data_IF_835224354449
#
_entry.id   IF_835224354449
#
_cell.length_a   1.000
_cell.length_b   1.000
_cell.length_c   1.000
_cell.angle_alpha   90.00
_cell.angle_beta   90.00
_cell.angle_gamma   90.00
#
_symmetry.space_group_name_H-M   'P 1'
#
loop_
_entity.id
_entity.type
_entity.pdbx_description
1 polymer ?
#
# COMPACT_ATOMS: atom_id res chain seq x y z
N UNK A 1 37.51 12.53 52.65
CA UNK A 1 37.46 12.92 50.93
C UNK A 1 37.27 11.32 49.98
N UNK A 2 37.40 10.13 50.58
CA UNK A 2 37.02 8.92 49.78
C UNK A 2 35.99 8.69 49.48
N UNK A 3 35.01 8.76 50.31
CA UNK A 3 34.20 8.17 50.51
C UNK A 3 32.64 9.27 49.57
N UNK A 4 33.00 10.62 49.44
CA UNK A 4 32.64 11.38 48.79
C UNK A 4 32.35 10.62 46.96
N UNK A 5 33.67 10.38 46.59
CA UNK A 5 33.61 9.58 45.43
C UNK A 5 33.07 8.55 45.05
N UNK A 6 33.22 7.81 46.17
CA UNK A 6 32.22 6.41 46.00
C UNK A 6 30.32 6.67 45.47
N UNK A 7 30.17 8.09 46.18
CA UNK A 7 28.92 8.40 46.02
C UNK A 7 28.95 8.80 45.22
N UNK A 8 29.35 9.93 44.04
CA UNK A 8 29.09 10.42 43.13
C UNK A 8 28.96 9.43 42.14
N UNK A 9 30.02 8.72 42.31
CA UNK A 9 29.77 7.46 41.03
C UNK A 9 28.78 6.33 41.29
N UNK A 10 28.24 6.11 41.90
CA UNK A 10 26.90 5.39 42.28
C UNK A 10 25.92 5.97 41.87
N UNK A 11 25.72 7.69 42.35
CA UNK A 11 24.72 8.62 41.80
C UNK A 11 24.47 8.09 40.15
N UNK A 12 25.97 8.99 39.41
CA UNK A 12 26.28 8.79 38.11
C UNK A 12 25.35 7.78 37.50
N UNK A 13 25.85 6.46 38.19
CA UNK A 13 25.55 4.88 37.54
C UNK A 13 24.16 5.11 37.70
N UNK A 14 23.52 5.40 38.70
CA UNK A 14 21.64 5.11 38.67
C UNK A 14 21.19 6.24 37.62
N UNK A 15 21.48 7.42 37.78
CA UNK A 15 21.00 8.50 36.73
C UNK A 15 21.28 8.11 35.38
N UNK A 16 22.40 7.43 34.72
CA UNK A 16 22.71 6.87 33.66
C UNK A 16 21.71 5.60 33.20
N UNK A 17 21.55 4.85 34.52
CA UNK A 17 21.06 3.33 34.07
C UNK A 17 18.96 4.20 34.00
N UNK A 18 18.67 4.42 34.21
CA UNK A 18 17.36 5.90 34.47
C UNK A 18 17.12 6.45 33.21
N UNK A 19 18.49 7.19 32.71
CA UNK A 19 18.61 7.57 31.37
C UNK A 19 18.12 6.61 29.92
N UNK A 20 19.01 5.69 30.62
CA UNK A 20 18.83 4.42 29.52
C UNK A 20 17.81 3.87 29.74
N UNK A 21 16.69 3.68 30.59
CA UNK A 21 15.32 2.89 30.97
C UNK A 21 14.24 4.31 30.41
N UNK A 22 14.35 5.32 30.62
CA UNK A 22 13.72 6.27 30.05
C UNK A 22 13.90 6.44 28.38
N UNK A 23 14.67 6.35 28.23
CA UNK A 23 14.71 6.95 26.83
C UNK A 23 14.47 5.63 25.97
N UNK A 24 14.30 4.30 26.49
CA UNK A 24 13.90 3.08 25.22
C UNK A 24 12.12 3.01 25.88
N UNK A 25 11.42 4.14 26.55
CA UNK A 25 10.08 3.99 26.64
C UNK A 25 9.17 4.93 25.44
N UNK A 26 10.35 5.71 24.13
CA UNK A 26 10.03 6.37 22.54
C UNK A 26 8.88 5.59 22.38
N UNK A 27 7.85 5.26 22.06
CA UNK A 27 7.53 4.64 21.29
C UNK A 27 6.71 5.19 19.73
N UNK A 28 7.32 5.10 18.52
CA UNK A 28 7.51 5.89 17.76
C UNK A 28 6.24 5.08 16.68
N UNK A 29 4.88 5.78 16.32
CA UNK A 29 3.37 5.22 15.87
C UNK A 29 3.83 5.72 14.60
N UNK A 30 3.67 5.37 13.62
CA UNK A 30 3.78 5.87 12.15
C UNK A 30 1.97 5.24 11.05
N UNK A 31 1.91 6.14 10.44
CA UNK A 31 0.60 5.71 9.72
C UNK A 31 0.76 6.03 8.26
N UNK A 32 0.30 5.45 7.10
CA UNK A 32 0.38 5.19 5.87
C UNK A 32 -0.92 4.53 5.34
N UNK A 33 -0.62 5.29 3.98
CA UNK A 33 -2.17 5.46 3.04
C UNK A 33 -1.78 5.16 1.34
N UNK A 34 -2.84 4.09 0.70
CA UNK A 34 -2.19 4.60 -0.52
C UNK A 34 -2.97 6.10 -0.99
N UNK A 35 -2.23 6.31 -2.35
CA UNK A 35 -3.35 8.08 -2.99
C UNK A 35 -4.67 7.25 -3.43
N UNK A 36 -5.16 7.87 -3.67
CA UNK A 36 -6.98 7.43 -4.31
C UNK A 36 -6.45 7.66 -6.23
N UNK A 37 -6.57 6.75 -6.51
CA UNK A 37 -6.16 6.71 -7.90
C UNK A 37 -6.94 5.77 -8.79
N UNK A 38 -6.83 5.81 -10.03
CA UNK A 38 -6.63 5.08 -11.15
C UNK A 38 -5.89 4.46 -12.20
N UNK A 39 -5.24 3.73 -12.12
CA UNK A 39 -4.08 2.87 -12.18
C UNK A 39 -4.61 2.43 -13.94
N UNK A 40 -3.83 3.04 -14.75
CA UNK A 40 -3.78 2.28 -16.36
C UNK A 40 -2.47 1.66 -16.82
N UNK A 41 -2.07 0.31 -16.52
CA UNK A 41 -0.87 -0.25 -17.08
C UNK A 41 -1.41 -1.08 -18.51
N UNK A 42 -0.29 -0.86 -19.21
CA UNK A 42 0.09 -1.54 -20.28
C UNK A 42 1.30 -2.27 -20.63
N UNK A 43 1.63 -3.58 -20.63
CA UNK A 43 2.75 -4.70 -20.33
C UNK A 43 2.59 -4.87 -22.27
N UNK A 44 4.07 -4.44 -22.67
CA UNK A 44 4.71 -4.91 -24.01
C UNK A 44 5.32 -5.75 -23.86
N UNK A 45 5.82 -6.23 -25.14
CA UNK A 45 6.95 -7.65 -25.31
C UNK A 45 8.02 -6.44 -25.35
N UNK A 46 9.37 -7.32 -25.39
CA UNK A 46 10.55 -6.25 -26.06
C UNK A 46 10.41 -5.65 -27.75
N UNK A 47 9.61 -6.20 -27.93
CA UNK A 47 9.36 -5.41 -29.53
C UNK A 47 8.39 -4.48 -29.61
N UNK A 48 7.88 -4.06 -28.22
CA UNK A 48 6.96 -2.90 -28.17
C UNK A 48 5.68 -3.33 -28.65
N UNK A 49 5.34 -4.40 -28.54
CA UNK A 49 3.32 -5.27 -29.04
C UNK A 49 2.99 -5.18 -27.68
N UNK A 50 1.88 -4.94 -27.17
CA UNK A 50 1.05 -5.10 -26.89
C UNK A 50 0.70 -6.79 -26.21
N UNK A 51 0.60 -7.22 -24.73
CA UNK A 51 0.75 -8.78 -24.36
C UNK A 51 -0.78 -8.81 -24.30
N UNK A 52 -1.74 -9.65 -24.87
CA UNK A 52 -2.95 -9.46 -24.56
C UNK A 52 -3.27 -11.14 -23.85
N UNK A 53 -4.57 -10.95 -23.07
CA UNK A 53 -5.15 -11.97 -22.27
C UNK A 53 -3.88 -12.49 -21.25
N UNK A 54 -3.53 -11.02 -20.30
CA UNK A 54 -2.86 -11.29 -19.38
C UNK A 54 -4.05 -11.40 -18.05
N UNK A 55 -4.16 -11.74 -16.94
CA UNK A 55 -4.48 -11.98 -15.75
C UNK A 55 -3.15 -10.97 -15.09
N UNK A 56 -3.96 -10.11 -13.80
CA UNK A 56 -3.83 -10.09 -12.93
C UNK A 56 -3.88 -10.16 -11.02
N UNK A 57 -2.82 -10.98 -10.50
CA UNK A 57 -2.91 -10.91 -9.42
C UNK A 57 -2.57 -9.83 -8.56
N UNK A 58 -3.05 -9.99 -7.23
CA UNK A 58 -2.69 -8.63 -5.99
C UNK A 58 -2.51 -9.74 -4.58
N UNK A 59 -0.77 -9.72 -4.62
CA UNK A 59 -0.20 -10.77 -3.86
C UNK A 59 0.94 -9.40 -2.34
N UNK A 60 0.09 -10.04 -1.66
CA UNK A 60 1.13 -9.36 -0.29
C UNK A 60 2.55 -9.73 0.09
N UNK A 61 3.27 -9.16 1.05
CA UNK A 61 4.37 -9.50 1.06
C UNK A 61 5.02 -10.87 1.53
N UNK A 62 3.96 -12.23 1.63
CA UNK A 62 3.97 -13.34 2.36
C UNK A 62 3.18 -13.68 0.75
N UNK A 63 2.88 -13.51 -0.11
CA UNK A 63 2.77 -14.21 -1.79
C UNK A 63 1.58 -14.71 -1.35
N UNK A 64 0.51 -13.89 -0.47
CA UNK A 64 -1.16 -14.72 -0.63
C UNK A 64 -1.93 -13.85 -1.35
N UNK A 65 -3.24 -14.06 -1.97
CA UNK A 65 -4.08 -13.13 -2.73
C UNK A 65 -4.07 -11.70 -1.25
N UNK A 66 -4.14 -10.50 -1.67
CA UNK A 66 -4.14 -9.63 -0.84
C UNK A 66 -5.68 -8.29 -0.99
N UNK A 67 -6.35 -9.19 -0.67
CA UNK A 67 -7.90 -8.64 -0.93
C UNK A 67 -8.01 -7.24 -0.33
N UNK A 68 -8.81 -6.70 -1.15
CA UNK A 68 -8.82 -5.37 -0.87
C UNK A 68 -8.38 -3.89 -1.02
N UNK A 69 -6.68 -4.28 -0.66
CA UNK A 69 -5.29 -3.52 -0.39
C UNK A 69 -4.63 -4.03 -1.91
N UNK A 70 -3.88 -3.43 -2.40
CA UNK A 70 -3.98 -1.87 -2.76
C UNK A 70 -4.87 -1.71 -3.97
N UNK A 71 -5.60 -2.63 -4.29
CA UNK A 71 -6.79 -2.70 -5.69
C UNK A 71 -8.05 -2.66 -5.01
N UNK A 72 -8.79 -2.05 -5.31
CA UNK A 72 -10.07 -2.17 -4.86
C UNK A 72 -10.89 -2.96 -5.46
N UNK A 73 -10.44 -3.06 -6.69
CA UNK A 73 -10.99 -4.32 -8.21
C UNK A 73 -11.14 -5.81 -7.52
N UNK A 74 -9.75 -6.29 -7.00
CA UNK A 74 -9.28 -7.17 -6.39
C UNK A 74 -9.92 -7.73 -5.38
N UNK A 75 -11.61 -8.21 -5.88
CA UNK A 75 -12.70 -8.65 -4.01
C UNK A 75 -12.60 -10.17 -4.82
N UNK A 76 -12.53 -10.78 -3.60
CA UNK A 76 -12.69 -12.31 -3.62
C UNK A 76 -11.80 -12.98 -4.59
N UNK A 77 -10.57 -12.58 -4.45
CA UNK A 77 -9.34 -13.50 -5.04
C UNK A 77 -9.40 -13.56 -6.53
N UNK A 78 -10.31 -12.45 -7.21
CA UNK A 78 -11.14 -12.75 -8.58
C UNK A 78 -9.40 -11.77 -9.17
N UNK A 79 -8.85 -12.34 -10.62
CA UNK A 79 -7.87 -11.53 -11.03
C UNK A 79 -8.65 -10.19 -11.85
N UNK A 80 -7.79 -8.98 -11.77
CA UNK A 80 -8.38 -8.13 -12.51
C UNK A 80 -7.70 -8.06 -14.40
N UNK A 81 -8.54 -8.09 -14.78
CA UNK A 81 -8.60 -8.49 -16.31
C UNK A 81 -8.37 -7.12 -17.64
N UNK A 82 -7.33 -7.71 -18.38
CA UNK A 82 -7.38 -6.26 -19.17
C UNK A 82 -8.04 -5.78 -20.04
N UNK A 83 -8.58 -4.53 -20.35
CA UNK A 83 -9.61 -4.35 -21.10
C UNK A 83 -9.88 -4.64 -23.01
N UNK A 84 -10.69 -4.05 -23.68
CA UNK A 84 -10.72 -4.60 -24.72
C UNK A 84 -9.26 -3.71 -25.84
N UNK A 85 -8.51 -2.46 -25.06
CA UNK A 85 -7.78 -1.98 -25.64
C UNK A 85 -5.79 -2.57 -24.70
N UNK A 86 -6.55 -3.86 -23.99
CA UNK A 86 -5.21 -4.60 -23.99
C UNK A 86 -4.67 -3.97 -22.19
N UNK A 87 -5.32 -3.41 -21.63
CA UNK A 87 -4.63 -1.94 -20.28
C UNK A 87 -5.59 -2.85 -19.04
N UNK A 88 -4.95 -3.15 -18.03
CA UNK A 88 -5.37 -3.70 -16.55
C UNK A 88 -5.68 -1.65 -16.26
N UNK A 89 -7.37 -2.04 -15.65
CA UNK A 89 -7.24 -0.72 -15.32
C UNK A 89 -8.15 -0.89 -13.82
N UNK A 90 -7.91 -0.14 -12.99
CA UNK A 90 -7.76 -0.71 -11.93
C UNK A 90 -8.12 0.81 -10.77
N UNK A 91 -8.57 0.74 -9.37
CA UNK A 91 -8.78 1.83 -8.92
C UNK A 91 -7.68 1.25 -7.66
N UNK A 92 -7.85 2.36 -6.92
CA UNK A 92 -7.45 2.49 -5.28
C UNK A 92 -8.44 3.83 -5.03
N UNK A 93 -9.48 3.21 -3.97
CA UNK A 93 -10.88 4.20 -3.82
C UNK A 93 -10.58 4.67 -2.40
N UNK A 94 -10.31 4.25 -1.41
CA UNK A 94 -9.49 4.90 -0.60
C UNK A 94 -8.83 6.17 -0.38
N UNK A 95 -9.06 7.61 0.42
CA UNK A 95 -7.86 8.44 0.65
C UNK A 95 -7.69 8.27 2.03
N UNK A 96 -6.31 8.51 2.68
CA UNK A 96 -6.24 8.78 4.16
C UNK A 96 -5.67 7.81 4.67
N UNK A 97 -5.58 7.28 6.02
CA UNK A 97 -4.77 6.22 6.25
C UNK A 97 -5.26 4.73 6.65
N UNK A 98 -4.62 3.98 6.02
CA UNK A 98 -5.60 2.66 5.55
C UNK A 98 -4.17 1.39 6.60
N UNK A 99 -3.10 1.74 6.73
CA UNK A 99 -2.03 0.81 7.33
C UNK A 99 -1.44 2.13 8.33
N UNK A 100 -0.83 1.07 9.29
CA UNK A 100 0.14 2.25 10.40
C UNK A 100 1.01 1.04 11.13
N UNK A 101 1.88 1.22 12.01
CA UNK A 101 2.80 0.82 12.78
C UNK A 101 3.29 1.40 14.23
N UNK A 102 3.79 0.48 15.10
CA UNK A 102 4.21 0.95 16.14
C UNK A 102 6.01 0.06 16.19
N UNK A 103 6.34 1.07 16.81
CA UNK A 103 8.08 0.62 17.13
C UNK A 103 8.87 1.17 18.55
N UNK A 104 9.74 0.77 18.66
CA UNK A 104 10.55 1.59 20.34
C UNK A 104 11.55 0.49 20.38
N UNK A 105 12.44 1.41 20.99
CA UNK A 105 13.97 0.68 20.95
C UNK A 105 13.91 0.39 22.42
N UNK A 106 14.38 -0.95 23.04
CA UNK A 106 14.55 -1.54 23.99
C UNK A 106 16.36 -0.67 24.01
N UNK A 107 16.45 -0.02 25.01
CA UNK A 107 17.83 0.32 25.37
C UNK A 107 18.51 0.75 24.28
N UNK A 108 17.73 1.93 23.54
CA UNK A 108 18.37 2.38 22.30
C UNK A 108 18.68 1.12 21.14
N UNK A 109 19.39 0.35 21.69
CA UNK A 109 19.65 -0.41 20.51
C UNK A 109 18.59 -1.71 19.81
N UNK A 110 17.94 -2.48 20.59
CA UNK A 110 17.21 -3.38 19.75
C UNK A 110 15.31 -2.86 19.36
N UNK A 111 15.11 -2.76 18.53
CA UNK A 111 14.04 -2.28 17.65
C UNK A 111 12.70 -3.70 18.04
N UNK A 112 11.98 -2.93 18.88
CA UNK A 112 10.67 -4.44 18.78
C UNK A 112 9.24 -3.28 18.19
N UNK A 113 8.63 -4.21 17.69
CA UNK A 113 7.51 -3.91 16.85
C UNK A 113 7.45 -3.49 15.69
N UNK A 114 6.61 -3.15 14.82
CA UNK A 114 6.81 -3.25 13.45
C UNK A 114 7.19 -1.84 12.78
N UNK A 115 8.10 -1.76 11.78
CA UNK A 115 8.75 -0.62 10.78
C UNK A 115 8.36 -0.42 9.38
N UNK A 116 7.87 -1.83 8.77
CA UNK A 116 7.45 -2.08 7.14
C UNK A 116 6.22 -1.48 7.25
N UNK A 117 5.99 -0.56 6.12
CA UNK A 117 4.98 -0.75 5.33
C UNK A 117 4.32 -1.92 4.66
N UNK A 118 3.23 -2.21 4.54
CA UNK A 118 2.70 -3.58 3.96
C UNK A 118 3.55 -3.27 2.16
N UNK A 119 3.73 -4.50 1.82
CA UNK A 119 4.24 -4.61 0.50
C UNK A 119 3.16 -5.35 -0.06
N UNK A 120 3.10 -5.01 -1.36
CA UNK A 120 2.30 -5.86 -2.05
C UNK A 120 2.94 -5.92 -3.62
N UNK A 121 2.52 -6.90 -4.52
CA UNK A 121 3.00 -7.21 -5.61
C UNK A 121 1.67 -7.53 -6.52
N UNK A 122 2.08 -7.27 -7.77
CA UNK A 122 1.33 -7.08 -9.18
C UNK A 122 1.91 -8.56 -9.94
N UNK A 123 1.03 -9.57 -9.92
CA UNK A 123 1.44 -10.67 -10.49
C UNK A 123 0.63 -10.82 -11.80
N UNK A 124 1.62 -10.98 -12.54
CA UNK A 124 0.64 -10.83 -14.12
C UNK A 124 0.89 -12.64 -14.67
N UNK A 125 -0.05 -12.93 -15.30
CA UNK A 125 -0.06 -14.71 -15.49
C UNK A 125 -1.06 -14.64 -17.17
N UNK A 126 -0.83 -15.68 -17.51
CA UNK A 126 -1.28 -16.26 -18.99
C UNK A 126 -1.93 -17.43 -18.75
N UNK A 127 -2.67 -18.16 -19.35
CA UNK A 127 -2.60 -19.80 -19.20
C UNK A 127 -1.71 -19.98 -17.49
N UNK A 128 -2.03 -20.11 -16.76
CA UNK A 128 -1.84 -20.25 -15.76
C UNK A 128 0.19 -20.33 -15.32
N UNK A 129 0.31 -19.34 -16.28
CA UNK A 129 2.29 -19.11 -16.19
C UNK A 129 2.22 -18.42 -15.74
N UNK A 130 3.20 -17.75 -15.09
CA UNK A 130 3.72 -16.21 -14.32
C UNK A 130 4.73 -15.96 -15.38
N UNK A 131 4.57 -14.63 -15.80
CA UNK A 131 4.61 -13.64 -17.07
C UNK A 131 6.10 -12.47 -16.38
N UNK A 132 5.26 -12.26 -15.29
CA UNK A 132 6.00 -10.40 -14.58
C UNK A 132 4.97 -10.24 -13.57
N UNK A 133 5.89 -9.76 -12.21
CA UNK A 133 5.95 -9.35 -10.77
C UNK A 133 6.08 -7.69 -11.28
N UNK A 134 5.60 -6.92 -10.72
CA UNK A 134 5.91 -5.77 -10.19
C UNK A 134 5.67 -5.39 -8.61
N UNK A 135 6.83 -5.23 -8.14
CA UNK A 135 6.09 -4.31 -6.72
C UNK A 135 4.64 -2.99 -7.02
N UNK A 136 3.62 -3.17 -6.20
CA UNK A 136 2.98 -1.75 -6.17
C UNK A 136 3.07 -0.54 -6.13
N UNK A 137 4.30 -0.57 -4.88
CA UNK A 137 5.04 1.10 -4.81
C UNK A 137 5.72 1.74 -5.76
N UNK A 138 6.05 0.62 -7.05
CA UNK A 138 6.90 0.80 -8.24
C UNK A 138 5.65 1.76 -9.18
N UNK A 139 4.54 1.64 -9.18
CA UNK A 139 3.40 2.82 -9.81
C UNK A 139 3.43 4.17 -9.50
N UNK A 140 3.96 4.60 -7.91
CA UNK A 140 3.68 5.60 -7.33
C UNK A 140 5.10 6.47 -7.19
N UNK A 141 6.21 6.26 -7.41
CA UNK A 141 7.51 6.38 -6.97
C UNK A 141 7.65 7.84 -7.51
N UNK A 142 7.19 8.17 -9.00
CA UNK A 142 7.54 9.78 -9.54
C UNK A 142 6.20 10.45 -9.80
N UNK A 143 5.14 10.01 -8.80
CA UNK A 143 4.09 11.06 -9.02
C UNK A 143 3.79 12.36 -8.30
N UNK A 144 4.05 13.62 -9.16
CA UNK A 144 3.57 14.73 -8.39
C UNK A 144 2.09 15.18 -8.58
N UNK A 145 1.52 15.38 -7.34
CA UNK A 145 -0.47 15.48 -7.16
C UNK A 145 -0.39 16.29 -7.70
N UNK A 146 0.36 17.61 -7.51
CA UNK A 146 0.04 18.92 -8.27
C UNK A 146 -0.09 18.84 -10.00
N UNK A 147 0.55 18.16 -10.36
CA UNK A 147 0.68 18.09 -11.89
C UNK A 147 -0.08 16.84 -12.57
N UNK A 148 -0.17 15.89 -12.10
CA UNK A 148 -0.81 14.63 -12.60
C UNK A 148 -2.15 14.88 -12.79
N UNK A 149 -2.30 14.53 -13.82
CA UNK A 149 -3.99 14.39 -14.51
C UNK A 149 -4.82 13.91 -13.48
N UNK A 150 -5.95 14.28 -13.24
CA UNK A 150 -7.11 13.64 -12.97
C UNK A 150 -8.46 13.23 -13.66
N UNK A 151 -8.98 12.17 -13.00
CA UNK A 151 -10.31 11.61 -13.66
C UNK A 151 -11.33 11.34 -12.31
N UNK A 152 -12.23 11.90 -13.09
CA UNK A 152 -13.80 11.70 -12.84
C UNK A 152 -14.29 10.46 -12.95
N UNK A 153 -15.13 10.13 -11.70
CA UNK A 153 -15.43 8.52 -12.40
C UNK A 153 -16.68 8.14 -11.09
N UNK A 154 -18.31 7.78 -11.24
CA UNK A 154 -18.98 7.69 -10.12
C UNK A 154 -18.68 6.09 -9.65
N UNK A 155 -18.48 5.89 -8.75
CA UNK A 155 -18.42 4.94 -7.69
C UNK A 155 -18.51 3.38 -8.13
N UNK A 156 -19.96 3.33 -8.84
CA UNK A 156 -20.68 2.33 -9.26
C UNK A 156 -20.14 2.06 -10.14
N UNK A 157 -19.37 2.88 -11.36
CA UNK A 157 -18.10 2.16 -12.03
C UNK A 157 -17.22 1.46 -12.17
N UNK A 158 -16.77 1.55 -11.17
CA UNK A 158 -15.58 0.85 -10.44
C UNK A 158 -15.35 -0.69 -9.73
N UNK A 159 -16.35 -1.17 -10.18
CA UNK A 159 -16.84 -2.42 -10.19
C UNK A 159 -17.06 -2.60 -8.39
N UNK A 160 -16.98 -1.83 -7.60
CA UNK A 160 -16.95 -1.84 -6.05
C UNK A 160 -17.80 -2.26 -4.99
N UNK A 161 -19.48 -2.01 -5.79
CA UNK A 161 -20.09 -2.03 -5.57
C UNK A 161 -21.05 -3.60 -5.76
N UNK A 162 -20.42 -4.85 -5.79
CA UNK A 162 -21.05 -5.75 -5.76
C UNK A 162 -22.45 -5.86 -5.25
N UNK A 163 -23.30 -6.53 -4.91
CA UNK A 163 -24.51 -6.71 -4.37
C UNK A 163 -24.02 -7.45 -2.63
N UNK A 164 -23.51 -8.07 -2.67
CA UNK A 164 -22.36 -8.42 -1.63
C UNK A 164 -21.77 -7.85 -1.11
N UNK A 165 -21.22 -6.61 -1.61
CA UNK A 165 -20.43 -5.39 -1.04
C UNK A 165 -21.13 -4.39 -0.82
N UNK A 166 -22.11 -3.97 -1.19
CA UNK A 166 -23.58 -2.86 -1.27
C UNK A 166 -23.97 -3.20 -0.04
N UNK A 167 -24.54 -4.63 1.00
CA UNK A 167 -25.33 -4.52 1.50
C UNK A 167 -24.38 -4.55 3.13
N UNK A 168 -23.22 -4.21 3.07
CA UNK A 168 -22.35 -4.04 3.62
C UNK A 168 -22.13 -2.57 4.22
N UNK A 169 -22.18 -1.58 3.05
CA UNK A 169 -22.31 -0.14 3.05
C UNK A 169 -23.32 0.72 4.22
N UNK A 170 -23.49 1.45 4.94
CA UNK A 170 -23.69 2.14 5.37
C UNK A 170 -25.02 2.62 4.31
N UNK A 171 -25.85 3.61 4.56
CA UNK A 171 -27.11 4.68 3.63
C UNK A 171 -25.80 5.83 3.45
N UNK A 172 -25.25 6.25 3.67
CA UNK A 172 -24.37 7.09 3.94
C UNK A 172 -23.48 6.78 2.76
N UNK A 173 -22.59 6.09 2.63
CA UNK A 173 -21.81 5.08 1.78
C UNK A 173 -22.44 4.87 0.22
N UNK A 174 -23.74 4.33 0.43
CA UNK A 174 -24.41 3.94 -0.63
C UNK A 174 -25.38 5.36 -1.48
N UNK A 175 -24.80 6.24 -0.89
CA UNK A 175 -25.19 7.80 -1.46
C UNK A 175 -24.18 8.43 -2.11
N UNK A 176 -22.69 7.89 -1.29
CA UNK A 176 -21.52 8.49 -2.36
C UNK A 176 -21.45 7.68 -3.37
N UNK A 177 -22.25 6.30 -3.39
CA UNK A 177 -22.30 5.15 -4.64
C UNK A 177 -22.11 6.20 -6.26
N UNK A 178 -23.12 7.13 -5.97
CA UNK A 178 -23.65 7.61 -6.85
C UNK A 178 -22.77 9.11 -7.32
N UNK A 179 -21.90 9.28 -6.32
CA UNK A 179 -20.81 10.90 -6.20
C UNK A 179 -19.98 10.10 -7.91
N UNK A 180 -19.51 11.54 -8.27
CA UNK A 180 -18.34 11.21 -9.33
C UNK A 180 -17.12 11.86 -8.23
N UNK A 181 -16.79 10.74 -8.06
CA UNK A 181 -15.48 10.69 -7.03
C UNK A 181 -13.51 11.02 -8.00
N UNK A 182 -12.77 11.92 -7.74
CA UNK A 182 -11.79 12.48 -8.39
C UNK A 182 -10.99 11.87 -7.98
N UNK A 183 -10.09 10.94 -9.12
CA UNK A 183 -9.11 10.38 -8.76
C UNK A 183 -7.89 10.67 -9.75
N UNK A 184 -6.77 10.31 -8.97
CA UNK A 184 -5.07 10.29 -9.80
C UNK A 184 -4.78 9.67 -10.76
N UNK A 185 -5.04 10.02 -12.26
CA UNK A 185 -4.76 9.12 -13.23
C UNK A 185 -3.23 8.59 -13.11
N UNK A 186 -2.89 7.40 -13.53
CA UNK A 186 -1.54 7.16 -12.87
C UNK A 186 -1.33 6.07 -14.29
N UNK A 187 -0.89 6.54 -15.23
CA UNK A 187 -0.73 5.98 -16.79
C UNK A 187 0.36 4.94 -16.89
N UNK A 188 0.82 3.63 -16.96
CA UNK A 188 2.16 3.06 -17.07
C UNK A 188 2.62 2.26 -17.90
N UNK A 189 3.60 2.03 -18.50
CA UNK A 189 3.78 1.22 -19.66
C UNK A 189 5.22 0.22 -19.30
N UNK A 190 5.23 -1.04 -19.09
CA UNK A 190 5.86 -1.99 -18.44
C UNK A 190 6.57 -2.79 -20.19
N UNK A 191 7.66 -2.55 -20.33
CA UNK A 191 8.01 -3.58 -21.20
C UNK A 191 9.02 -4.75 -20.31
N UNK A 192 8.41 -5.94 -20.93
CA UNK A 192 8.70 -7.20 -20.47
C UNK A 192 9.68 -7.74 -21.07
N UNK A 193 10.49 -8.62 -20.67
CA UNK A 193 11.92 -9.32 -21.42
C UNK A 193 11.68 -10.96 -21.24
#
# INVERSE_FOLDING_TARGET
>A
MKNRWKFTLKAIGAIALIGVVVSSQITTVWDGGFRRAEYRLRLLNQDGIPLDGLQMDVLNGVGKPAEHYPVAEYFSAKPVLQNSEGEFVFHQTRDGIQFGGSYWKLFGLVTIGNRKAPSYVLRFSKDGRDYKELPFGALDSDIDVNTTPKVHRALKTCELVTPAVAKNLTEEELNEVGEEIEFLLVERTFVIQ
#
